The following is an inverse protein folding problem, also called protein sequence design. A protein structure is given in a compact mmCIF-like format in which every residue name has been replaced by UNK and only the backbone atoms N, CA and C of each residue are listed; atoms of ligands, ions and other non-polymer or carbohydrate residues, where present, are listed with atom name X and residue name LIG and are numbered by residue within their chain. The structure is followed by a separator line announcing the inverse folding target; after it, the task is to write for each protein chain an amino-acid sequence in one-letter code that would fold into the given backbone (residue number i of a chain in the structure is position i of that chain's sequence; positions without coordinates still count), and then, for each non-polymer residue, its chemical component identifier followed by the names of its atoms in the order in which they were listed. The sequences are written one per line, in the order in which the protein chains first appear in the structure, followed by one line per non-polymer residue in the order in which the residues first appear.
data_IF_225157725745
#
_entry.id   IF_225157725745
#
_cell.length_a   1.000
_cell.length_b   1.000
_cell.length_c   1.000
_cell.angle_alpha   90.00
_cell.angle_beta   90.00
_cell.angle_gamma   90.00
#
_symmetry.space_group_name_H-M   'P 1'
#
loop_
_entity.id
_entity.type
_entity.pdbx_description
1 polymer ?
#
# COMPACT_ATOMS: atom_id res chain seq x y z
N UNK A 1 21.89 -7.79 -15.69
CA UNK A 1 21.93 -7.35 -14.26
C UNK A 1 21.23 -5.63 -13.80
N UNK A 2 20.32 -5.73 -12.96
CA UNK A 2 19.95 -4.81 -12.53
C UNK A 2 20.53 -3.63 -11.48
N UNK A 3 20.13 -2.44 -11.69
CA UNK A 3 20.64 -1.99 -10.59
C UNK A 3 19.43 -0.79 -9.68
N UNK A 4 19.38 -0.98 -8.76
CA UNK A 4 18.40 -0.25 -8.04
C UNK A 4 18.74 1.04 -7.57
N UNK A 5 18.05 1.80 -8.02
CA UNK A 5 17.82 3.27 -7.89
C UNK A 5 17.49 4.16 -6.65
N UNK A 6 16.20 3.48 -6.29
CA UNK A 6 15.31 4.25 -5.33
C UNK A 6 13.91 3.14 -5.07
N UNK A 7 13.63 3.50 -3.27
CA UNK A 7 12.29 2.57 -3.35
C UNK A 7 11.57 4.21 -2.91
N UNK A 8 10.11 4.12 -3.70
CA UNK A 8 9.03 4.97 -3.92
C UNK A 8 8.25 4.54 -2.49
N UNK A 9 8.79 4.73 -1.40
CA UNK A 9 8.61 4.67 -0.35
C UNK A 9 8.98 5.29 0.92
N UNK A 10 8.12 5.60 1.93
CA UNK A 10 8.40 6.26 3.19
C UNK A 10 9.77 6.31 4.16
N UNK A 11 10.15 4.91 4.10
CA UNK A 11 11.33 4.03 4.71
C UNK A 11 11.87 3.19 3.66
N UNK A 12 13.34 2.90 4.13
CA UNK A 12 13.92 2.18 3.35
C UNK A 12 13.63 0.83 3.79
N UNK A 13 13.65 -0.04 2.30
CA UNK A 13 13.16 -1.97 2.44
C UNK A 13 14.26 -2.62 3.37
N UNK A 14 13.92 -3.29 4.72
CA UNK A 14 15.01 -4.05 5.39
C UNK A 14 15.41 -5.10 4.67
N UNK A 15 15.76 -6.14 3.40
CA UNK A 15 16.03 -6.20 2.46
C UNK A 15 17.34 -5.73 1.99
N UNK A 16 16.90 -4.56 1.56
CA UNK A 16 18.07 -3.71 0.45
C UNK A 16 17.91 -2.42 1.18
N UNK A 17 19.05 -2.30 2.65
CA UNK A 17 18.45 -1.25 3.21
C UNK A 17 19.92 -0.16 2.75
N UNK A 18 20.79 -0.73 1.69
CA UNK A 18 21.80 0.42 1.05
C UNK A 18 21.13 1.35 -0.17
N UNK A 19 19.87 0.81 -0.49
CA UNK A 19 19.22 1.60 -1.17
C UNK A 19 18.56 2.45 -0.93
N UNK A 20 18.70 3.67 -1.54
CA UNK A 20 17.78 4.75 -0.29
C UNK A 20 16.41 5.18 -1.01
N UNK A 21 15.43 5.93 0.14
CA UNK A 21 14.06 6.32 -0.70
C UNK A 21 14.29 7.11 -1.78
N UNK A 22 12.84 7.66 -2.34
CA UNK A 22 13.33 8.67 -3.05
C UNK A 22 13.25 10.19 -2.68
N UNK A 23 12.62 10.17 -0.95
CA UNK A 23 12.44 11.09 -0.29
C UNK A 23 13.71 11.40 0.27
N UNK A 24 14.27 10.54 0.53
CA UNK A 24 16.52 10.49 0.51
C UNK A 24 16.67 11.29 -0.25
N UNK A 25 16.25 11.10 -1.53
CA UNK A 25 17.10 12.12 -2.50
C UNK A 25 16.14 13.07 -3.32
N UNK A 26 15.52 13.74 -1.82
CA UNK A 26 14.96 14.83 -2.39
C UNK A 26 13.66 14.89 -3.49
N UNK A 27 13.27 13.78 -3.82
CA UNK A 27 11.94 13.49 -4.36
C UNK A 27 11.08 13.13 -4.20
N UNK A 28 9.87 13.77 -3.28
CA UNK A 28 8.87 13.98 -2.67
C UNK A 28 7.80 12.78 -3.19
N UNK A 29 8.10 11.47 -3.42
CA UNK A 29 7.12 10.40 -4.17
C UNK A 29 7.31 9.45 -3.59
N UNK A 30 6.18 9.13 -3.09
CA UNK A 30 5.26 7.76 -2.11
C UNK A 30 4.50 7.42 -3.15
N UNK A 31 5.15 5.67 -3.29
CA UNK A 31 4.12 5.39 -4.81
C UNK A 31 3.93 3.81 -3.97
N UNK A 32 2.87 3.09 -3.86
CA UNK A 32 2.82 1.88 -3.49
C UNK A 32 1.78 1.58 -4.39
N UNK A 33 1.73 -0.04 -4.47
CA UNK A 33 0.56 -0.59 -4.97
C UNK A 33 0.14 -1.22 -3.87
N UNK A 34 -0.83 -1.15 -3.47
CA UNK A 34 -1.68 -1.69 -2.11
C UNK A 34 -2.77 -2.58 -2.60
N UNK A 35 -3.58 -3.81 -1.95
CA UNK A 35 -4.15 -4.82 -2.40
C UNK A 35 -5.48 -4.50 -0.96
N UNK A 36 -6.56 -4.72 -1.50
CA UNK A 36 -7.57 -4.89 -0.09
C UNK A 36 -8.66 -5.41 -1.10
N UNK A 37 -9.72 -6.08 0.78
CA UNK A 37 -10.95 -6.35 0.13
C UNK A 37 -12.07 -5.15 -0.08
N UNK A 38 -13.11 -5.00 -0.80
CA UNK A 38 -14.41 -3.90 -0.68
C UNK A 38 -15.68 -5.01 -0.69
N UNK A 39 -16.72 -4.79 0.32
CA UNK A 39 -17.90 -5.13 0.19
C UNK A 39 -18.79 -4.32 -0.44
N UNK A 40 -20.26 -5.29 -0.42
CA UNK A 40 -21.18 -4.43 -1.31
C UNK A 40 -21.90 -3.47 -0.31
N UNK A 41 -22.27 -2.77 -0.97
CA UNK A 41 -23.27 -1.24 0.66
C UNK A 41 -24.09 -1.79 0.89
N UNK A 42 -24.14 -1.56 2.43
CA UNK A 42 -25.31 -2.17 3.69
C UNK A 42 -24.71 -3.75 3.86
N UNK A 43 -23.78 -4.16 3.32
CA UNK A 43 -23.53 -5.75 4.22
C UNK A 43 -23.22 -5.03 6.03
N UNK A 44 -23.68 -6.03 6.62
CA UNK A 44 -23.61 -6.61 7.93
C UNK A 44 -22.46 -6.20 8.80
N UNK A 45 -22.38 -5.49 9.97
CA UNK A 45 -21.23 -5.08 10.34
C UNK A 45 -20.65 -6.78 11.01
N UNK A 46 -21.41 -7.60 11.02
CA UNK A 46 -20.94 -8.90 11.74
C UNK A 46 -20.22 -9.65 10.76
N UNK A 47 -20.64 -9.33 9.57
CA UNK A 47 -20.03 -9.86 8.53
C UNK A 47 -18.46 -9.33 8.13
N UNK A 48 -19.09 -7.94 7.93
CA UNK A 48 -17.46 -6.87 7.94
C UNK A 48 -16.49 -7.46 9.32
N UNK A 49 -16.49 -7.72 10.76
CA UNK A 49 -16.27 -7.85 11.59
C UNK A 49 -15.12 -9.25 11.34
N UNK A 50 -15.81 -10.28 10.74
CA UNK A 50 -15.45 -11.89 10.21
C UNK A 50 -14.22 -11.81 9.25
N UNK A 51 -14.59 -10.35 8.23
CA UNK A 51 -13.01 -10.38 7.46
C UNK A 51 -12.22 -9.65 7.50
N UNK A 52 -12.18 -8.64 8.87
CA UNK A 52 -11.65 -7.91 9.13
C UNK A 52 -10.46 -9.16 10.17
N UNK A 53 -11.17 -9.91 10.92
CA UNK A 53 -10.65 -10.50 11.48
C UNK A 53 -9.80 -11.56 11.05
N UNK A 54 -10.25 -12.24 9.82
CA UNK A 54 -9.38 -13.24 8.94
C UNK A 54 -8.35 -12.45 8.45
N UNK A 55 -8.45 -11.17 7.68
CA UNK A 55 -7.84 -10.22 7.22
C UNK A 55 -6.18 -10.15 8.23
N UNK A 56 -6.47 -9.92 9.33
CA UNK A 56 -5.14 -9.54 10.46
C UNK A 56 -4.94 -10.96 10.45
N UNK A 57 -5.40 -12.03 11.13
CA UNK A 57 -4.78 -13.67 11.25
C UNK A 57 -3.97 -13.57 10.22
N UNK A 58 -4.24 -13.22 8.98
CA UNK A 58 -3.47 -13.62 7.46
C UNK A 58 -2.15 -12.53 7.47
N UNK A 59 -2.55 -11.31 8.04
CA UNK A 59 -1.49 -10.36 7.65
C UNK A 59 -0.27 -10.23 8.90
N UNK A 60 -0.63 -11.05 10.20
CA UNK A 60 0.02 -11.23 10.75
C UNK A 60 0.59 -12.84 11.15
N UNK A 61 0.28 -13.74 9.95
CA UNK A 61 0.74 -14.94 9.78
C UNK A 61 2.27 -14.62 9.32
N UNK A 62 3.23 -15.30 10.46
CA UNK A 62 4.58 -15.31 9.77
C UNK A 62 5.02 -16.01 9.01
N UNK A 63 4.14 -17.02 8.28
CA UNK A 63 4.75 -17.86 6.53
C UNK A 63 4.10 -16.59 5.97
N UNK A 64 2.92 -16.21 5.70
CA UNK A 64 2.52 -15.25 5.05
C UNK A 64 3.53 -14.07 4.54
N UNK A 65 4.24 -13.86 5.71
CA UNK A 65 4.77 -12.34 5.84
C UNK A 65 6.02 -12.60 4.89
N UNK A 66 6.71 -14.13 5.21
CA UNK A 66 8.26 -14.75 4.79
C UNK A 66 7.63 -15.13 3.45
N UNK A 67 6.65 -15.60 2.64
CA UNK A 67 5.72 -15.94 1.46
C UNK A 67 5.74 -14.22 0.38
N UNK A 68 5.48 -13.52 1.56
CA UNK A 68 5.35 -11.95 0.61
C UNK A 68 7.07 -11.43 0.68
N UNK A 69 7.80 -11.07 1.65
CA UNK A 69 9.40 -10.54 1.91
C UNK A 69 9.84 -11.41 0.37
N UNK A 70 9.73 -12.82 0.33
CA UNK A 70 10.38 -13.61 -1.13
C UNK A 70 10.37 -13.08 -2.08
N UNK A 71 8.90 -11.83 -1.87
CA UNK A 71 8.28 -11.69 -3.53
C UNK A 71 9.04 -9.48 -3.80
N UNK A 72 9.11 -9.42 -2.45
CA UNK A 72 9.58 -8.18 -2.25
C UNK A 72 8.36 -7.36 -1.65
N UNK A 73 7.63 -7.96 -1.13
CA UNK A 73 6.09 -7.35 -0.53
C UNK A 73 6.50 -7.08 0.51
N UNK A 74 6.28 -5.73 1.24
CA UNK A 74 6.15 -5.50 2.48
C UNK A 74 4.31 -5.69 3.22
N UNK A 75 3.98 -6.64 4.37
CA UNK A 75 2.98 -6.51 4.47
C UNK A 75 2.44 -5.37 5.51
N UNK A 76 1.61 -4.73 5.12
CA UNK A 76 1.48 -3.75 5.88
C UNK A 76 -0.37 -3.49 5.83
N UNK A 77 -0.61 -3.73 7.23
CA UNK A 77 -2.58 -4.22 7.01
C UNK A 77 -2.97 -3.18 7.66
N UNK A 78 -3.53 -2.36 7.29
CA UNK A 78 -4.48 -0.55 7.74
C UNK A 78 -5.75 -0.83 8.72
N UNK A 79 -6.15 -1.85 8.71
CA UNK A 79 -7.52 -2.48 9.54
C UNK A 79 -8.65 -1.41 9.31
N UNK A 80 -8.82 -0.86 10.16
CA UNK A 80 -10.17 0.27 9.95
C UNK A 80 -9.56 1.78 9.34
N UNK A 81 -8.25 2.14 9.38
CA UNK A 81 -8.09 3.18 8.24
C UNK A 81 -7.76 2.74 7.05
N UNK A 82 -8.32 1.45 6.26
CA UNK A 82 -7.97 1.62 5.12
C UNK A 82 -9.21 1.83 4.26
N UNK A 83 -10.19 2.57 4.92
CA UNK A 83 -11.26 3.61 3.61
C UNK A 83 -10.66 5.12 4.09
N UNK A 84 -9.59 5.47 5.10
CA UNK A 84 -9.21 6.95 4.88
C UNK A 84 -8.38 7.10 4.41
N UNK A 85 -7.21 5.89 4.60
CA UNK A 85 -5.88 5.15 3.07
C UNK A 85 -6.67 5.27 1.48
N UNK A 86 -7.78 4.92 1.13
CA UNK A 86 -8.40 4.94 -0.04
C UNK A 86 -8.63 6.17 -0.62
N UNK A 87 -9.12 6.65 0.63
CA UNK A 87 -9.63 8.83 0.02
C UNK A 87 -8.21 8.84 -0.31
N UNK A 88 -7.36 9.16 0.39
CA UNK A 88 -6.09 9.87 0.44
C UNK A 88 -5.29 9.60 -0.91
N UNK A 89 -5.18 8.22 -1.16
CA UNK A 89 -4.49 7.70 -2.48
C UNK A 89 -5.46 7.94 -4.08
N UNK A 90 -6.84 7.95 -3.74
CA UNK A 90 -7.79 8.65 -4.80
C UNK A 90 -7.23 10.30 -4.66
N UNK A 91 -7.21 11.13 -3.95
CA UNK A 91 -6.81 12.23 -4.07
C UNK A 91 -5.44 12.82 -4.60
N UNK A 92 -4.49 11.79 -4.32
CA UNK A 92 -3.14 11.81 -4.39
C UNK A 92 -3.28 11.52 -5.74
N UNK A 93 -3.62 10.88 -6.60
CA UNK A 93 -3.98 9.90 -7.79
C UNK A 93 -4.65 11.09 -8.69
N UNK A 94 -6.03 11.61 -8.27
CA UNK A 94 -6.55 12.93 -8.84
C UNK A 94 -5.68 13.87 -9.54
N UNK A 95 -4.54 14.09 -8.30
CA UNK A 95 -3.78 15.86 -8.59
C UNK A 95 -2.96 15.59 -9.39
N UNK A 96 -2.24 14.12 -9.63
CA UNK A 96 -1.30 13.79 -10.56
C UNK A 96 -1.89 13.61 -11.76
N UNK A 97 -3.34 13.43 -12.16
CA UNK A 97 -4.26 13.11 -13.24
C UNK A 97 -4.52 14.42 -13.56
N UNK A 98 -5.16 15.57 -13.04
CA UNK A 98 -5.16 16.92 -13.46
C UNK A 98 -4.25 17.45 -13.86
N UNK A 99 -3.09 17.08 -13.26
CA UNK A 99 -1.29 18.41 -14.02
C UNK A 99 -0.90 17.19 -15.06
N UNK A 100 -0.98 16.30 -14.65
CA UNK A 100 -1.07 15.61 -16.46
C UNK A 100 -1.84 15.43 -17.50
N UNK A 101 -3.47 16.33 -17.43
CA UNK A 101 -3.99 16.46 -18.57
C UNK A 101 -4.78 15.29 -18.60
N UNK A 102 -4.96 13.78 -17.62
CA UNK A 102 -5.05 12.79 -18.20
C UNK A 102 -7.08 12.63 -17.50
N UNK A 103 -7.68 14.15 -16.91
CA UNK A 103 -9.01 14.03 -16.66
C UNK A 103 -9.63 14.38 -18.02
N UNK A 104 -11.20 13.79 -18.66
CA UNK A 104 -11.73 14.39 -19.75
C UNK A 104 -12.28 15.57 -18.10
N UNK A 105 -12.64 16.10 -19.16
CA UNK A 105 -14.35 17.48 -18.70
C UNK A 105 -15.03 17.19 -18.28
#
# INVERSE_FOLDING_TARGET
KINLLGIAWEERHPGIPDVPTLKEQGIDVVCGTNRGIVVPKGTDEGIIQILRDALKRVAENPDFIADMDQQGVLVNYKGDDYVQYLKDSENDLREVAEKANMMEE
#
